data_IF_071961532940
#
_entry.id   IF_071961532940
#
_cell.length_a   1.000
_cell.length_b   1.000
_cell.length_c   1.000
_cell.angle_alpha   90.00
_cell.angle_beta   90.00
_cell.angle_gamma   90.00
#
_symmetry.space_group_name_H-M   'P 1'
#
loop_
_entity.id
_entity.type
_entity.pdbx_description
1 polymer ?
#
# COMPACT_ATOMS: atom_id res chain seq x y z
N UNK A 1 3.17 -0.14 -13.73
CA UNK A 1 2.21 -1.66 -12.86
C UNK A 1 2.04 -2.10 -13.74
N UNK A 2 1.67 -3.56 -13.89
CA UNK A 2 1.18 -4.25 -14.68
C UNK A 2 -0.34 -4.47 -14.89
N UNK A 3 -1.04 -4.64 -16.42
CA UNK A 3 -2.79 -4.17 -16.54
C UNK A 3 -2.95 -5.59 -15.29
N UNK A 4 -2.37 -6.51 -15.47
CA UNK A 4 -2.77 -7.84 -14.22
C UNK A 4 -3.05 -7.42 -13.01
N UNK A 5 -2.05 -6.46 -12.08
CA UNK A 5 -2.25 -5.93 -11.11
C UNK A 5 -3.43 -5.20 -10.46
N UNK A 6 -3.06 -4.57 -11.62
CA UNK A 6 -4.29 -2.73 -11.38
C UNK A 6 -5.74 -4.19 -11.33
N UNK A 7 -5.86 -4.88 -12.42
CA UNK A 7 -7.47 -5.70 -12.28
C UNK A 7 -7.70 -6.40 -11.26
N UNK A 8 -6.35 -7.45 -10.40
CA UNK A 8 -6.26 -7.22 -9.31
C UNK A 8 -7.00 -6.55 -7.86
N UNK A 9 -6.12 -5.57 -7.78
CA UNK A 9 -6.67 -4.79 -7.07
C UNK A 9 -8.05 -3.94 -7.28
N UNK A 10 -8.74 -4.19 -8.35
CA UNK A 10 -10.42 -3.50 -8.38
C UNK A 10 -10.88 -4.70 -8.55
N UNK A 11 -10.84 -5.93 -8.73
CA UNK A 11 -11.58 -7.11 -8.27
C UNK A 11 -11.98 -7.34 -6.49
N UNK A 12 -10.79 -7.45 -5.84
CA UNK A 12 -10.54 -7.40 -4.42
C UNK A 12 -11.43 -6.12 -3.55
N UNK A 13 -11.35 -5.13 -4.27
CA UNK A 13 -11.86 -3.97 -3.52
C UNK A 13 -13.14 -3.45 -4.24
N UNK A 14 -13.76 -4.64 -4.89
CA UNK A 14 -15.03 -4.33 -5.83
C UNK A 14 -15.24 -2.67 -6.59
N UNK A 15 -14.18 -2.62 -7.36
CA UNK A 15 -13.77 -0.87 -7.79
C UNK A 15 -13.98 0.42 -7.10
N UNK A 16 -13.93 -0.30 -5.74
CA UNK A 16 -13.27 1.03 -4.12
C UNK A 16 -14.71 1.26 -4.55
N UNK A 17 -15.96 1.05 -4.57
CA UNK A 17 -17.41 1.66 -4.62
C UNK A 17 -17.70 1.67 -2.74
N UNK A 18 -16.87 0.26 -2.04
CA UNK A 18 -17.51 0.52 -0.61
C UNK A 18 -16.41 1.38 0.34
N UNK A 19 -15.50 2.07 -0.23
CA UNK A 19 -14.41 2.98 0.46
C UNK A 19 -14.49 4.28 0.40
N UNK A 20 -15.01 5.12 1.00
CA UNK A 20 -14.92 6.99 0.91
C UNK A 20 -13.57 7.68 1.16
N UNK A 21 -12.38 6.52 1.62
CA UNK A 21 -11.35 7.46 1.90
C UNK A 21 -9.97 6.40 1.84
N UNK A 22 -9.15 6.81 1.34
CA UNK A 22 -7.97 6.47 0.85
C UNK A 22 -7.30 5.29 2.14
N UNK A 23 -7.70 5.73 3.29
CA UNK A 23 -7.25 5.02 4.58
C UNK A 23 -7.75 3.68 4.79
N UNK A 24 -9.43 3.73 4.23
CA UNK A 24 -9.70 2.26 4.56
C UNK A 24 -9.31 1.34 3.67
N UNK A 25 -9.38 2.29 2.01
CA UNK A 25 -8.47 1.28 1.48
C UNK A 25 -7.19 0.55 1.73
N UNK A 26 -6.15 1.20 2.33
CA UNK A 26 -5.27 1.07 2.75
C UNK A 26 -4.95 -0.07 3.72
N UNK A 27 -6.06 0.32 4.93
CA UNK A 27 -6.43 -0.64 5.77
C UNK A 27 -6.96 -2.11 5.91
N UNK A 28 -7.75 -2.32 4.48
CA UNK A 28 -8.39 -2.94 3.80
C UNK A 28 -7.20 -4.17 3.30
N UNK A 29 -6.58 -3.22 2.35
CA UNK A 29 -5.33 -3.69 1.94
C UNK A 29 -4.14 -4.18 2.57
N UNK A 30 -4.10 -4.08 4.40
CA UNK A 30 -3.76 -4.36 5.26
C UNK A 30 -2.00 -3.29 4.93
N UNK A 31 -1.68 -2.29 4.87
CA UNK A 31 -0.40 -1.73 4.28
C UNK A 31 -0.56 -0.44 4.89
N UNK A 32 -1.46 -0.25 6.48
CA UNK A 32 -1.39 0.44 7.20
C UNK A 32 -0.63 0.08 8.59
N UNK A 33 0.11 0.60 9.57
CA UNK A 33 0.97 0.54 10.48
C UNK A 33 -0.25 0.18 11.51
N UNK A 34 -0.39 -0.89 12.47
CA UNK A 34 -0.99 -1.04 13.46
C UNK A 34 -0.54 -1.40 14.89
N UNK A 35 -0.74 -1.06 15.59
CA UNK A 35 -0.22 -1.16 17.04
C UNK A 35 -0.71 -2.39 17.41
N UNK A 36 -0.26 -3.16 18.34
CA UNK A 36 -0.28 -4.65 18.89
C UNK A 36 -0.03 -4.61 20.10
N UNK A 37 -1.54 -4.32 20.61
CA UNK A 37 -1.99 -3.91 22.25
C UNK A 37 -2.96 -5.18 22.49
N UNK A 38 -2.77 -5.32 23.60
CA UNK A 38 -3.38 -6.73 24.71
C UNK A 38 -3.59 -5.96 26.12
N UNK A 39 -4.37 -5.99 26.70
CA UNK A 39 -4.86 -5.16 28.33
C UNK A 39 -3.30 -4.27 28.56
N UNK A 40 -1.98 -5.25 29.04
CA UNK A 40 -1.02 -4.75 29.61
C UNK A 40 0.30 -4.56 28.83
N UNK A 41 0.14 -5.18 27.67
CA UNK A 41 1.19 -5.40 26.43
C UNK A 41 0.80 -4.81 25.37
N UNK A 42 2.18 -3.96 25.40
CA UNK A 42 2.36 -2.93 23.93
C UNK A 42 3.48 -4.08 23.44
N UNK A 43 3.24 -4.30 22.21
CA UNK A 43 3.80 -4.75 21.16
C UNK A 43 4.10 -3.84 20.33
N UNK A 44 5.39 -4.51 19.70
CA UNK A 44 5.98 -3.45 17.91
C UNK A 44 5.17 -3.30 17.24
N UNK A 45 4.54 -1.56 16.57
CA UNK A 45 4.32 -1.55 15.42
C UNK A 45 4.72 -2.18 14.45
N UNK A 46 3.58 -2.83 13.29
CA UNK A 46 4.19 -3.24 12.53
C UNK A 46 2.92 -3.36 11.54
N UNK A 47 3.02 -4.14 10.02
CA UNK A 47 2.22 -4.04 9.18
C UNK A 47 0.56 -4.94 9.73
N UNK A 48 -0.53 -4.96 9.40
CA UNK A 48 -1.55 -5.87 9.49
C UNK A 48 -1.22 -7.08 8.67
N UNK A 49 -1.87 -8.20 9.24
CA UNK A 49 -1.52 -9.35 9.01
C UNK A 49 -3.31 -9.45 8.60
N UNK A 50 -4.10 -8.48 8.69
CA UNK A 50 -5.59 -8.90 8.60
C UNK A 50 -6.27 -8.35 7.31
N UNK A 51 -5.63 -7.46 6.82
CA UNK A 51 -6.08 -7.38 5.64
C UNK A 51 -6.11 -8.09 4.32
N UNK A 52 -6.25 -7.81 3.30
CA UNK A 52 -6.62 -8.41 1.61
C UNK A 52 -4.82 -9.17 1.53
N UNK A 53 -4.82 -10.27 1.60
CA UNK A 53 -3.16 -11.12 1.31
C UNK A 53 -2.93 -11.02 -0.37
N UNK A 54 -4.51 -10.77 -1.25
CA UNK A 54 -3.84 -10.87 -2.61
C UNK A 54 -3.28 -9.36 -3.09
N UNK A 55 -3.93 -8.41 -2.59
CA UNK A 55 -3.59 -6.52 -3.11
C UNK A 55 -2.36 -6.77 -2.28
N UNK A 56 -1.95 -7.40 -1.22
CA UNK A 56 -0.36 -6.94 -0.38
C UNK A 56 0.24 -7.69 -1.66
N UNK A 57 0.14 -8.94 -2.09
CA UNK A 57 0.90 -10.02 -2.96
C UNK A 57 1.31 -9.39 -4.17
N UNK A 58 0.21 -8.75 -4.80
CA UNK A 58 0.08 -8.48 -6.15
C UNK A 58 0.60 -6.79 -6.09
N UNK A 59 1.09 -6.00 -5.00
CA UNK A 59 1.48 -4.73 -4.90
C UNK A 59 2.92 -4.95 -4.69
N UNK A 60 3.52 -6.04 -4.10
CA UNK A 60 4.99 -6.05 -3.72
C UNK A 60 5.63 -5.94 -4.85
N UNK A 61 5.71 -6.59 -5.96
CA UNK A 61 6.39 -6.95 -7.33
C UNK A 61 6.74 -5.58 -7.96
N UNK A 62 4.99 -4.64 -8.20
CA UNK A 62 5.29 -3.47 -9.12
C UNK A 62 5.63 -2.22 -8.09
N UNK A 63 5.84 -2.41 -6.46
CA UNK A 63 6.54 -1.05 -5.45
C UNK A 63 7.78 -1.66 -5.54
N UNK A 64 8.40 -3.07 -5.95
CA UNK A 64 9.86 -2.98 -5.94
C UNK A 64 10.60 -2.56 -7.46
N UNK A 65 9.97 -2.65 -8.45
CA UNK A 65 9.97 -2.36 -9.56
C UNK A 65 10.21 -0.93 -9.37
N UNK A 66 8.39 -0.08 -9.18
CA UNK A 66 9.04 0.94 -9.12
C UNK A 66 9.91 1.77 -8.43
N UNK A 67 10.14 1.50 -7.01
CA UNK A 67 11.17 1.66 -6.36
C UNK A 67 12.53 1.71 -6.88
N UNK A 68 13.21 1.03 -8.16
CA UNK A 68 14.29 0.59 -8.84
C UNK A 68 14.24 1.50 -10.52
N UNK A 69 13.17 1.56 -10.91
CA UNK A 69 13.19 2.22 -12.23
C UNK A 69 12.16 3.87 -12.06
N UNK A 70 11.51 3.90 -11.47
CA UNK A 70 10.74 5.15 -11.31
C UNK A 70 11.68 6.04 -10.49
N UNK A 71 12.15 7.09 -11.01
CA UNK A 71 12.60 8.71 -10.22
C UNK A 71 11.98 8.62 -8.91
N UNK A 72 10.95 8.85 -9.27
CA UNK A 72 9.87 9.83 -8.17
C UNK A 72 9.46 8.77 -7.08
N UNK A 73 9.42 7.04 -7.59
CA UNK A 73 9.58 6.23 -6.06
C UNK A 73 10.68 5.78 -5.59
N UNK A 74 11.87 5.80 -6.57
CA UNK A 74 13.02 5.47 -6.24
C UNK A 74 13.30 7.09 -4.78
N UNK A 75 12.90 8.09 -4.96
CA UNK A 75 13.51 9.51 -4.46
C UNK A 75 12.55 9.49 -3.08
N UNK A 76 11.61 8.88 -3.40
CA UNK A 76 10.27 8.43 -1.92
C UNK A 76 10.96 7.01 -1.24
N UNK A 77 11.43 6.12 -1.75
CA UNK A 77 11.94 4.81 -1.17
C UNK A 77 13.29 5.48 -0.63
N UNK A 78 14.15 6.36 -1.16
CA UNK A 78 15.57 6.22 -0.40
C UNK A 78 15.22 7.46 0.67
N UNK A 79 14.08 8.26 0.36
CA UNK A 79 14.10 9.49 1.33
C UNK A 79 13.88 9.01 2.78
N UNK A 80 12.96 7.53 2.77
CA UNK A 80 12.29 7.13 3.78
C UNK A 80 13.58 5.81 4.72
N UNK A 81 14.75 5.40 3.48
CA UNK A 81 15.86 4.85 4.06
C UNK A 81 16.79 5.38 4.48
N UNK A 82 17.12 6.61 4.06
CA UNK A 82 17.92 7.67 4.78
C UNK A 82 17.72 8.11 6.03
N UNK A 83 16.41 8.22 6.32
CA UNK A 83 16.00 9.12 7.57
C UNK A 83 16.05 7.38 8.53
N UNK A 84 15.52 6.12 8.30
CA UNK A 84 15.82 5.20 9.05
C UNK A 84 16.79 3.99 8.73
N UNK A 85 17.74 3.72 8.23
CA UNK A 85 18.02 2.34 7.13
C UNK A 85 17.77 1.28 8.02
N UNK A 86 17.04 1.26 8.96
CA UNK A 86 16.54 -0.37 9.62
C UNK A 86 15.32 -0.72 8.95
N UNK A 87 14.44 0.31 8.44
CA UNK A 87 13.07 -0.08 7.64
C UNK A 87 13.10 0.18 6.36
N UNK A 88 13.99 -0.66 5.65
CA UNK A 88 13.99 -1.00 4.10
C UNK A 88 12.36 -1.77 3.52
N UNK A 89 12.16 -2.68 4.16
CA UNK A 89 10.37 -3.47 4.55
C UNK A 89 9.59 -2.72 4.33
N UNK A 90 9.36 -1.46 5.52
CA UNK A 90 8.21 -0.88 5.67
C UNK A 90 8.41 0.33 4.94
N UNK A 91 9.96 0.98 4.15
CA UNK A 91 9.84 2.01 2.55
C UNK A 91 8.92 1.04 2.11
N UNK A 92 9.30 0.19 1.14
CA UNK A 92 8.53 -1.20 0.27
C UNK A 92 7.25 -1.14 0.14
N UNK A 93 6.70 -1.31 1.60
CA UNK A 93 4.97 -1.10 2.16
C UNK A 93 4.74 0.27 2.33
N UNK A 94 5.09 1.28 2.11
CA UNK A 94 4.94 2.64 1.55
C UNK A 94 4.68 2.56 0.11
N UNK A 95 5.84 2.48 -0.76
CA UNK A 95 5.49 2.24 -2.14
C UNK A 95 4.51 1.85 -2.19
N UNK A 96 4.37 0.60 -2.11
CA UNK A 96 3.02 -0.36 -2.21
C UNK A 96 1.53 0.77 -1.91
N UNK A 97 1.50 1.42 -0.68
CA UNK A 97 0.26 1.98 -0.55
C UNK A 97 0.51 3.39 -1.25
N UNK A 98 1.61 3.82 -1.64
CA UNK A 98 1.31 4.97 -2.92
C UNK A 98 0.80 4.59 -3.93
N UNK A 99 1.46 3.62 -4.36
CA UNK A 99 0.75 2.97 -5.66
C UNK A 99 -0.91 2.25 -5.49
N UNK A 100 -1.09 1.87 -4.69
CA UNK A 100 -2.58 1.76 -3.94
C UNK A 100 -3.16 3.72 -4.08
N UNK A 101 -2.68 4.16 -3.79
CA UNK A 101 -3.54 5.20 -3.29
C UNK A 101 -3.53 6.37 -4.65
N UNK A 102 -2.37 5.68 -6.23
CA UNK A 102 -2.62 6.39 -7.27
C UNK A 102 -4.12 5.22 -8.34
N UNK A 103 -4.08 4.17 -7.76
CA UNK A 103 -4.97 3.21 -8.55
C UNK A 103 -6.58 4.32 -7.84
N UNK A 104 -6.74 4.11 -6.41
CA UNK A 104 -7.94 4.76 -5.78
C UNK A 104 -8.19 6.13 -6.18
N UNK A 105 -7.04 7.39 -6.87
CA UNK A 105 -7.24 8.44 -6.97
C UNK A 105 -7.88 8.31 -9.10
N UNK A 106 -7.24 7.55 -9.66
CA UNK A 106 -7.59 7.76 -10.98
C UNK A 106 -9.01 7.03 -11.16
N UNK A 107 -9.08 5.78 -10.24
CA UNK A 107 -10.85 5.07 -10.49
C UNK A 107 -11.94 6.22 -9.96
N UNK A 108 -11.69 6.83 -9.12
CA UNK A 108 -12.43 7.90 -8.78
C UNK A 108 -12.32 9.27 -9.22
N UNK A 109 -11.63 9.84 -9.73
CA UNK A 109 -11.52 10.35 -10.92
C UNK A 109 -12.46 10.09 -12.52
N UNK A 110 -12.68 8.67 -13.12
CA UNK A 110 -13.62 8.29 -14.00
C UNK A 110 -14.57 7.87 -13.70
N UNK A 111 -15.09 8.13 -12.18
CA UNK A 111 -16.36 7.80 -11.88
C UNK A 111 -16.93 9.03 -11.74
N UNK A 112 -16.17 10.57 -11.79
CA UNK A 112 -16.86 11.50 -11.80
C UNK A 112 -17.22 12.08 -12.99
N UNK A 113 -16.94 11.62 -13.78
CA UNK A 113 -16.86 12.00 -15.63
C UNK A 113 -17.89 11.42 -16.29
#
# INVERSE_FOLDING_TARGET
>A
MGLITAVTVLCETNGFRLFDNIRQAASYAGLDAVPKESGKFKGRTGISKKGNAAIRQCLFMPALSAANHNKNMQAFYTGIVERNPQIKRKAIVACMRKLLTLVFVLWKKEEEI
#
